data_IF_075116374395
#
_entry.id   IF_075116374395
#
_cell.length_a   1.000
_cell.length_b   1.000
_cell.length_c   1.000
_cell.angle_alpha   90.00
_cell.angle_beta   90.00
_cell.angle_gamma   90.00
#
_symmetry.space_group_name_H-M   'P 1'
#
loop_
_entity.id
_entity.type
_entity.pdbx_description
1 polymer ?
#
# COMPACT_ATOMS: atom_id res chain seq x y z
N UNK A 1 19.71 2.89 -33.99
CA UNK A 1 20.27 1.83 -32.94
C UNK A 1 21.25 1.16 -32.65
N UNK A 2 22.34 1.43 -31.64
CA UNK A 2 23.78 0.81 -31.66
C UNK A 2 23.42 -0.02 -30.66
N UNK A 3 24.50 -1.07 -30.92
CA UNK A 3 25.11 -2.23 -29.79
C UNK A 3 25.10 -2.12 -28.85
N UNK A 4 25.39 -0.31 -28.13
CA UNK A 4 25.62 -0.11 -26.99
C UNK A 4 24.23 -0.04 -26.12
N UNK A 5 23.27 -0.22 -26.62
CA UNK A 5 21.75 -0.40 -26.28
C UNK A 5 21.81 -1.47 -24.92
N UNK A 6 22.09 -2.56 -26.03
CA UNK A 6 22.19 -3.99 -25.62
C UNK A 6 22.49 -4.26 -24.22
N UNK A 7 23.69 -3.56 -24.23
CA UNK A 7 24.66 -3.88 -23.20
C UNK A 7 24.38 -3.10 -21.61
N UNK A 8 23.40 -2.05 -22.04
CA UNK A 8 23.35 -1.87 -20.39
C UNK A 8 22.16 -2.29 -19.62
N UNK A 9 21.52 -3.35 -20.14
CA UNK A 9 20.34 -4.10 -19.95
C UNK A 9 20.48 -4.76 -19.14
N UNK A 10 21.86 -5.45 -19.01
CA UNK A 10 22.07 -7.34 -18.41
C UNK A 10 23.01 -6.15 -17.28
N UNK A 11 22.43 -5.20 -15.89
CA UNK A 11 23.12 -4.92 -14.88
C UNK A 11 22.49 -6.17 -13.95
N UNK A 12 23.01 -7.12 -13.83
CA UNK A 12 23.20 -8.40 -12.84
C UNK A 12 22.40 -7.91 -11.74
N UNK A 13 20.67 -8.51 -11.43
CA UNK A 13 20.40 -8.29 -9.98
C UNK A 13 21.67 -8.36 -8.79
N UNK A 14 22.47 -7.38 -8.08
CA UNK A 14 23.01 -7.83 -7.44
C UNK A 14 22.18 -8.37 -5.89
N UNK A 15 21.97 -9.84 -5.99
CA UNK A 15 21.43 -9.81 -4.64
C UNK A 15 22.39 -9.44 -3.42
N UNK A 16 21.54 -9.10 -2.17
CA UNK A 16 22.39 -8.58 -1.54
C UNK A 16 22.00 -10.44 -0.49
N UNK A 17 23.15 -11.34 -0.65
CA UNK A 17 23.09 -12.26 0.25
C UNK A 17 22.58 -12.59 2.11
N UNK A 18 23.18 -11.86 2.27
CA UNK A 18 22.70 -11.68 3.91
C UNK A 18 21.14 -11.70 3.92
N UNK A 19 20.74 -10.41 3.18
CA UNK A 19 19.58 -9.88 3.69
C UNK A 19 18.21 -11.37 2.84
N UNK A 20 19.16 -11.89 1.89
CA UNK A 20 18.23 -12.64 0.94
C UNK A 20 18.00 -13.80 1.30
N UNK A 21 18.94 -14.23 2.48
CA UNK A 21 18.87 -15.91 3.32
C UNK A 21 18.37 -15.38 4.35
N UNK A 22 18.54 -14.34 5.05
CA UNK A 22 18.18 -13.98 6.19
C UNK A 22 16.25 -14.07 6.08
N UNK A 23 16.29 -13.35 5.05
CA UNK A 23 14.60 -13.18 4.74
C UNK A 23 13.54 -14.35 4.30
N UNK A 24 14.85 -15.18 3.76
CA UNK A 24 14.23 -16.36 2.84
C UNK A 24 14.04 -17.30 4.78
N UNK A 25 14.88 -17.44 5.33
CA UNK A 25 14.47 -18.35 6.62
C UNK A 25 13.33 -17.67 7.80
N UNK A 26 13.59 -16.18 7.89
CA UNK A 26 12.24 -16.15 8.08
C UNK A 26 10.78 -16.59 8.06
N UNK A 27 11.05 -15.88 6.75
CA UNK A 27 9.69 -16.67 6.11
C UNK A 27 9.64 -17.63 6.13
N UNK A 28 10.81 -18.93 5.52
CA UNK A 28 9.89 -20.48 5.91
C UNK A 28 10.12 -20.93 7.49
N UNK A 29 10.25 -20.37 8.25
CA UNK A 29 9.97 -20.83 9.98
C UNK A 29 8.65 -20.01 10.41
N UNK A 30 8.14 -18.48 9.55
CA UNK A 30 6.89 -18.16 10.20
C UNK A 30 6.00 -19.13 9.34
N UNK A 31 6.19 -19.47 8.15
CA UNK A 31 5.23 -20.34 7.10
C UNK A 31 5.04 -21.66 7.82
N UNK A 32 6.44 -22.58 7.95
CA UNK A 32 6.33 -23.45 8.67
C UNK A 32 6.17 -24.01 9.85
N UNK A 33 6.13 -22.98 10.59
CA UNK A 33 5.12 -22.86 12.16
C UNK A 33 3.91 -23.15 11.83
N UNK A 34 2.77 -21.90 10.88
CA UNK A 34 1.99 -21.92 10.84
C UNK A 34 1.07 -23.02 10.12
N UNK A 35 1.80 -23.56 8.89
CA UNK A 35 1.75 -24.43 8.55
C UNK A 35 1.63 -26.01 9.16
N UNK A 36 2.56 -25.77 10.55
CA UNK A 36 2.57 -27.36 11.38
C UNK A 36 1.45 -27.15 12.60
N UNK A 37 1.73 -25.96 13.20
CA UNK A 37 0.72 -25.41 14.22
C UNK A 37 -0.36 -24.55 13.96
N UNK A 38 -1.28 -25.01 13.02
CA UNK A 38 -2.64 -24.14 12.59
C UNK A 38 -2.96 -22.93 13.61
N UNK A 39 -3.56 -24.04 14.62
CA UNK A 39 -4.50 -23.70 15.68
C UNK A 39 -3.65 -22.39 16.54
N UNK A 40 -2.32 -22.81 16.93
CA UNK A 40 -1.58 -22.27 17.99
C UNK A 40 -1.22 -20.83 17.38
N UNK A 41 -0.59 -21.24 15.79
CA UNK A 41 -0.66 -19.85 14.83
C UNK A 41 -1.50 -18.53 15.08
N UNK A 42 -2.94 -18.99 14.70
CA UNK A 42 -3.79 -18.52 14.77
C UNK A 42 -4.04 -17.67 16.53
N UNK A 43 -4.18 -18.79 17.54
CA UNK A 43 -4.33 -17.74 18.59
C UNK A 43 -3.29 -16.19 18.99
N UNK A 44 -1.84 -17.02 18.59
CA UNK A 44 -0.37 -15.94 18.57
C UNK A 44 -0.69 -14.95 17.98
N UNK A 45 -1.02 -14.83 16.58
CA UNK A 45 -1.38 -13.90 15.62
C UNK A 45 -2.38 -13.22 16.01
N UNK A 46 -3.54 -13.44 16.25
CA UNK A 46 -4.55 -13.13 17.07
C UNK A 46 -4.68 -11.96 17.68
N UNK A 47 -3.51 -12.42 19.63
CA UNK A 47 -3.49 -12.18 20.11
C UNK A 47 -2.46 -10.55 19.97
N UNK A 48 -1.53 -11.05 18.95
CA UNK A 48 -0.25 -10.05 18.97
C UNK A 48 -1.08 -8.97 18.08
N UNK A 49 -1.81 -9.41 16.77
CA UNK A 49 -2.47 -7.99 16.09
C UNK A 49 -3.53 -7.59 17.22
N UNK A 50 -4.71 -7.96 17.92
CA UNK A 50 -5.22 -6.88 18.80
C UNK A 50 -4.82 -6.37 20.08
N UNK A 51 -3.02 -6.73 20.72
CA UNK A 51 -2.48 -6.14 21.27
C UNK A 51 -1.60 -4.89 20.75
N UNK A 52 -1.46 -4.99 19.35
CA UNK A 52 -1.11 -4.03 18.46
C UNK A 52 -1.96 -2.98 18.19
N UNK A 53 -2.72 -3.13 17.43
CA UNK A 53 -4.59 -2.47 17.43
C UNK A 53 -4.96 -1.75 18.77
N UNK A 54 -5.04 -2.22 20.18
CA UNK A 54 -5.35 -1.72 21.35
C UNK A 54 -4.36 -0.76 21.91
N UNK A 55 -2.98 -0.77 21.80
CA UNK A 55 -2.40 0.09 22.24
C UNK A 55 -1.59 0.45 21.34
N UNK A 56 -1.56 0.50 19.43
CA UNK A 56 -1.15 1.53 18.25
C UNK A 56 -2.04 1.89 17.51
N UNK A 57 -3.17 1.86 17.76
CA UNK A 57 -4.20 2.75 16.98
C UNK A 57 -4.14 3.95 16.83
N UNK A 58 -3.60 4.79 17.84
CA UNK A 58 -3.09 6.16 18.04
C UNK A 58 -2.02 6.55 16.77
N UNK A 59 -1.46 5.71 16.68
CA UNK A 59 0.19 6.05 16.02
C UNK A 59 -0.78 5.84 14.43
N UNK A 60 -1.14 4.79 14.24
CA UNK A 60 -1.61 4.47 12.96
C UNK A 60 -2.67 5.36 12.28
N UNK A 61 -3.48 6.00 13.28
CA UNK A 61 -4.36 7.06 12.80
C UNK A 61 -3.77 8.26 12.68
N UNK A 62 -2.65 9.27 13.40
CA UNK A 62 -2.29 10.13 13.32
C UNK A 62 -1.39 10.06 12.36
N UNK A 63 -0.14 8.84 12.35
CA UNK A 63 0.46 8.63 10.29
C UNK A 63 -0.16 8.88 9.48
N UNK A 64 -1.72 8.22 9.69
CA UNK A 64 -2.25 8.53 8.23
C UNK A 64 -2.47 10.24 7.82
N UNK A 65 -3.00 10.40 8.75
CA UNK A 65 -3.56 11.93 8.91
C UNK A 65 -2.18 12.61 8.56
N UNK A 66 -1.37 12.39 9.30
CA UNK A 66 -0.11 13.11 8.59
C UNK A 66 0.25 13.44 7.49
N UNK A 67 0.24 11.97 6.81
CA UNK A 67 0.74 11.43 4.78
C UNK A 67 -0.37 12.24 4.39
N UNK A 68 -1.64 11.82 4.53
CA UNK A 68 -2.94 12.93 3.79
C UNK A 68 -2.53 14.49 3.77
N UNK A 69 -2.50 14.85 5.21
CA UNK A 69 -1.95 16.35 5.19
C UNK A 69 -1.13 16.72 3.86
N UNK A 70 0.21 15.86 4.30
CA UNK A 70 1.81 16.16 3.40
C UNK A 70 1.12 16.02 2.34
N UNK A 71 0.42 14.99 1.24
CA UNK A 71 0.00 14.59 0.47
C UNK A 71 -0.46 15.67 -0.45
N UNK A 72 -1.51 16.49 0.37
CA UNK A 72 -2.67 17.41 -0.21
C UNK A 72 -2.07 18.56 0.13
N UNK A 73 -0.87 18.59 0.77
CA UNK A 73 -0.05 19.89 0.78
C UNK A 73 0.83 20.32 -0.30
N UNK A 74 1.75 19.01 -0.61
CA UNK A 74 2.26 18.47 -1.38
C UNK A 74 1.31 19.18 -2.91
N UNK A 75 -0.04 18.71 -3.23
CA UNK A 75 -0.81 18.68 -4.59
C UNK A 75 -1.09 20.70 -4.39
N UNK A 76 -1.28 20.96 -3.60
CA UNK A 76 -1.95 22.16 -4.00
C UNK A 76 -0.76 23.39 -3.53
N UNK A 77 0.38 23.15 -3.17
CA UNK A 77 1.74 23.97 -2.94
C UNK A 77 1.93 24.14 -4.36
N UNK A 78 3.41 24.93 -4.57
CA UNK A 78 3.99 25.12 -5.47
C UNK A 78 4.99 23.76 -5.86
N UNK A 79 4.79 23.08 -5.05
CA UNK A 79 5.41 21.78 -5.16
C UNK A 79 5.14 20.53 -6.17
N UNK A 80 3.51 20.71 -6.35
CA UNK A 80 2.77 20.15 -7.18
C UNK A 80 3.20 20.32 -8.72
N UNK A 81 4.02 21.53 -8.80
CA UNK A 81 4.52 21.64 -9.97
C UNK A 81 5.78 21.02 -10.96
N UNK A 82 6.30 20.43 -9.74
CA UNK A 82 7.93 19.76 -10.12
C UNK A 82 7.28 18.39 -10.72
N UNK A 83 8.05 18.27 -11.40
CA UNK A 83 7.94 17.05 -12.58
C UNK A 83 8.84 15.49 -11.52
N UNK A 84 7.90 14.79 -11.36
CA UNK A 84 8.98 13.24 -10.47
C UNK A 84 9.94 13.18 -11.77
N UNK A 85 9.99 12.70 -12.89
CA UNK A 85 11.59 12.69 -14.05
C UNK A 85 12.00 14.20 -14.25
N UNK A 86 13.02 13.94 -15.29
CA UNK A 86 13.51 15.21 -15.90
C UNK A 86 12.42 16.31 -16.78
N UNK A 87 12.78 16.85 -16.33
CA UNK A 87 11.96 18.51 -17.00
C UNK A 87 11.57 18.16 -18.53
N UNK A 88 12.99 17.65 -19.25
CA UNK A 88 12.49 16.98 -20.79
C UNK A 88 11.87 16.25 -21.09
N UNK A 89 11.92 15.42 -19.82
CA UNK A 89 10.64 13.68 -20.20
C UNK A 89 9.32 14.32 -20.68
N UNK A 90 8.81 13.26 -21.30
CA UNK A 90 7.54 13.28 -21.79
C UNK A 90 6.46 12.08 -20.89
N UNK A 91 5.23 12.17 -20.99
CA UNK A 91 4.31 11.11 -20.63
C UNK A 91 4.78 9.72 -21.39
N UNK A 92 5.34 8.18 -20.93
CA UNK A 92 5.78 7.43 -21.88
C UNK A 92 4.08 6.74 -22.42
N UNK A 93 3.05 6.92 -21.85
CA UNK A 93 1.96 6.33 -21.87
C UNK A 93 0.98 7.04 -22.22
N UNK A 94 0.08 6.73 -22.52
CA UNK A 94 -1.28 7.59 -23.11
C UNK A 94 -2.10 7.54 -21.91
N UNK A 95 -3.05 8.71 -21.34
CA UNK A 95 -3.78 8.98 -20.48
C UNK A 95 -4.83 7.12 -20.47
N UNK A 96 -5.52 6.71 -21.35
CA UNK A 96 -6.07 5.85 -20.82
C UNK A 96 -5.16 3.99 -20.47
N UNK A 97 -3.92 4.59 -21.09
CA UNK A 97 -3.06 2.98 -20.75
C UNK A 97 -2.61 3.27 -19.36
N UNK A 98 -2.01 4.67 -18.63
CA UNK A 98 -1.84 4.64 -17.62
C UNK A 98 -2.85 4.47 -16.47
N UNK A 99 -3.94 5.09 -16.68
CA UNK A 99 -5.35 4.84 -15.78
C UNK A 99 -5.50 3.70 -15.67
N UNK A 100 -5.84 2.24 -16.70
CA UNK A 100 -6.42 1.27 -16.97
C UNK A 100 -4.69 0.36 -16.24
N UNK A 101 -3.22 0.92 -16.03
CA UNK A 101 -2.49 0.09 -14.96
C UNK A 101 -2.74 0.46 -13.40
N UNK A 102 -2.91 1.76 -13.66
CA UNK A 102 -3.30 2.28 -12.10
C UNK A 102 -4.82 1.27 -11.61
N UNK A 103 -5.62 0.93 -12.54
CA UNK A 103 -6.71 0.25 -11.94
C UNK A 103 -6.46 -1.17 -11.68
N UNK A 104 -5.18 -1.74 -13.01
CA UNK A 104 -5.17 -2.84 -12.56
C UNK A 104 -4.54 -3.56 -11.49
N UNK A 105 -3.45 -2.84 -11.31
CA UNK A 105 -2.67 -3.12 -10.13
C UNK A 105 -2.83 -3.17 -9.00
N UNK A 106 -3.64 -1.96 -8.44
CA UNK A 106 -3.73 -1.72 -7.32
C UNK A 106 -5.41 -1.57 -6.72
N UNK A 107 -5.85 -1.48 -7.18
CA UNK A 107 -7.47 -1.05 -7.20
C UNK A 107 -8.64 -2.36 -7.27
N UNK A 108 -7.86 -3.28 -8.63
CA UNK A 108 -8.75 -4.51 -9.06
C UNK A 108 -9.00 -5.78 -8.16
N UNK A 109 -8.40 -6.37 -7.39
CA UNK A 109 -8.48 -7.31 -6.54
C UNK A 109 -9.03 -6.53 -5.15
N UNK A 110 -8.05 -5.40 -4.95
CA UNK A 110 -8.32 -4.94 -3.12
C UNK A 110 -10.30 -3.85 -2.99
N UNK A 111 -10.39 -3.35 -4.25
CA UNK A 111 -11.55 -2.91 -4.27
C UNK A 111 -12.95 -4.08 -5.12
N UNK A 112 -12.37 -5.04 -4.97
CA UNK A 112 -13.21 -5.69 -5.78
C UNK A 112 -13.36 -6.87 -4.53
N UNK A 113 -12.73 -7.40 -3.62
CA UNK A 113 -13.39 -8.30 -2.40
C UNK A 113 -13.68 -7.01 -1.58
N UNK A 114 -12.65 -5.74 -1.24
CA UNK A 114 -13.35 -5.22 -0.21
C UNK A 114 -14.96 -4.27 -0.14
N UNK A 115 -14.91 -3.89 -1.52
CA UNK A 115 -15.98 -3.21 -1.57
C UNK A 115 -17.12 -4.03 -1.18
N UNK A 116 -17.19 -5.52 -1.44
CA UNK A 116 -18.14 -6.16 -0.13
C UNK A 116 -17.96 -6.62 0.81
N UNK A 117 -16.73 -7.31 0.75
CA UNK A 117 -16.21 -7.73 2.85
C UNK A 117 -16.27 -6.97 3.46
N UNK A 118 -15.65 -5.59 3.21
CA UNK A 118 -15.74 -4.23 4.44
C UNK A 118 -16.91 -3.94 4.39
N UNK A 119 -17.86 -3.49 4.15
CA UNK A 119 -19.67 -3.18 4.46
C UNK A 119 -20.05 -4.42 5.42
N UNK A 120 -19.65 -5.92 4.85
CA UNK A 120 -20.62 -7.18 5.51
C UNK A 120 -20.01 -6.91 6.51
N UNK A 121 -18.60 -6.86 7.11
CA UNK A 121 -18.22 -7.30 8.23
C UNK A 121 -18.14 -6.07 9.06
N UNK A 122 -18.44 -4.83 8.42
CA UNK A 122 -18.94 -3.48 9.21
C UNK A 122 -20.18 -3.96 9.93
N UNK A 123 -21.16 -4.42 8.72
CA UNK A 123 -22.78 -4.66 9.28
C UNK A 123 -22.90 -5.94 10.35
N UNK A 124 -22.04 -6.82 10.31
CA UNK A 124 -22.15 -8.34 11.28
C UNK A 124 -21.56 -7.59 12.83
N UNK A 125 -20.51 -6.47 12.35
CA UNK A 125 -19.82 -6.66 13.71
C UNK A 125 -19.53 -4.90 13.78
N UNK A 126 -20.44 -4.14 13.70
CA UNK A 126 -19.98 -2.45 14.46
C UNK A 126 -19.24 -2.27 15.28
N UNK A 127 -18.36 -1.39 15.04
CA UNK A 127 -17.52 -1.07 16.38
C UNK A 127 -18.39 -0.24 17.37
N UNK A 128 -19.44 -0.02 16.76
CA UNK A 128 -20.50 0.82 17.88
C UNK A 128 -21.98 0.67 17.45
N UNK A 129 -22.98 -0.02 18.72
CA UNK A 129 -24.25 -0.51 18.39
C UNK A 129 -24.34 -1.65 18.22
N UNK A 130 -26.02 -2.04 17.69
CA UNK A 130 -26.60 -3.45 17.89
C UNK A 130 -26.13 -3.58 16.03
N UNK A 131 -25.54 -5.37 15.92
CA UNK A 131 -25.11 -5.38 14.50
C UNK A 131 -26.19 -5.88 14.01
N UNK A 132 -26.31 -6.16 12.33
CA UNK A 132 -27.69 -6.34 11.77
C UNK A 132 -28.75 -5.43 11.61
N UNK A 133 -28.46 -4.33 12.03
CA UNK A 133 -29.40 -2.92 12.24
C UNK A 133 -29.31 -2.17 10.75
N UNK A 134 -30.50 -1.48 10.75
CA UNK A 134 -30.69 -0.29 9.52
C UNK A 134 -29.30 0.74 10.17
N UNK A 135 -29.05 1.02 11.16
CA UNK A 135 -28.21 2.01 11.78
C UNK A 135 -26.71 1.27 11.40
N UNK A 136 -26.62 -0.17 11.18
CA UNK A 136 -25.33 -0.96 11.67
C UNK A 136 -25.06 -0.95 9.84
N UNK A 137 -26.29 -1.01 9.28
CA UNK A 137 -25.99 -0.90 7.68
C UNK A 137 -25.69 0.21 7.21
N UNK A 138 -26.02 1.79 7.30
CA UNK A 138 -25.67 2.78 7.63
C UNK A 138 -24.70 3.03 7.76
N UNK A 139 -23.94 2.80 9.30
CA UNK A 139 -22.24 3.09 9.65
C UNK A 139 -21.71 2.27 8.97
N UNK A 140 -21.80 0.88 8.42
CA UNK A 140 -20.71 0.50 7.71
C UNK A 140 -20.84 0.72 6.37
N UNK A 141 -21.71 1.16 5.59
CA UNK A 141 -21.04 2.16 4.47
C UNK A 141 -20.51 3.32 4.77
N UNK A 142 -20.68 4.25 5.54
CA UNK A 142 -19.87 4.97 6.07
C UNK A 142 -18.72 4.61 6.29
N UNK A 143 -18.21 4.18 6.83
CA UNK A 143 -16.95 3.19 7.27
C UNK A 143 -16.28 2.79 6.17
N UNK A 144 -16.81 1.99 5.60
CA UNK A 144 -16.33 1.22 3.83
C UNK A 144 -15.57 2.62 3.12
N UNK A 145 -16.36 3.82 3.22
CA UNK A 145 -16.22 5.06 2.08
C UNK A 145 -15.03 5.70 2.78
N UNK A 146 -14.65 6.37 4.54
CA UNK A 146 -13.64 6.45 4.77
C UNK A 146 -12.83 5.34 4.96
N UNK A 147 -12.80 4.04 5.03
CA UNK A 147 -11.12 3.24 4.57
C UNK A 147 -11.18 3.35 3.28
N UNK A 148 -11.53 3.40 2.41
CA UNK A 148 -11.50 3.47 0.57
C UNK A 148 -11.45 4.89 0.50
N UNK A 149 -11.74 5.80 1.12
CA UNK A 149 -11.41 7.42 0.72
C UNK A 149 -9.92 7.76 0.35
N UNK A 150 -10.00 9.22 0.67
CA UNK A 150 -8.79 9.40 0.78
C UNK A 150 -7.53 9.25 1.69
N UNK A 151 -7.80 8.42 2.71
CA UNK A 151 -6.61 7.70 3.34
C UNK A 151 -5.95 6.58 3.09
N UNK A 152 -6.60 6.20 2.23
CA UNK A 152 -5.80 4.65 1.62
C UNK A 152 -5.11 5.29 0.36
N UNK A 153 -5.45 6.52 -0.41
CA UNK A 153 -5.26 7.31 -1.56
C UNK A 153 -4.06 7.60 -1.12
N UNK A 154 -3.93 8.45 0.06
CA UNK A 154 -2.98 9.22 0.62
C UNK A 154 -1.59 8.24 1.13
N UNK A 155 -1.43 7.10 1.43
CA UNK A 155 -0.95 6.25 1.13
C UNK A 155 -0.04 5.86 0.10
N UNK A 156 -1.00 5.37 -0.73
CA UNK A 156 -0.61 4.72 -2.09
C UNK A 156 0.48 6.11 -2.56
N UNK A 157 -0.07 7.33 -2.29
CA UNK A 157 0.41 8.51 -2.92
C UNK A 157 1.53 8.93 -2.15
N UNK A 158 1.93 8.92 -1.06
CA UNK A 158 3.32 9.04 -0.56
C UNK A 158 4.05 7.94 -1.06
N UNK A 159 4.19 6.79 -1.15
CA UNK A 159 4.99 5.59 -1.50
C UNK A 159 5.07 6.09 -3.42
N UNK A 160 4.51 6.43 -3.98
CA UNK A 160 4.25 6.62 -5.24
C UNK A 160 5.26 7.80 -5.80
N UNK A 161 5.10 8.30 -4.91
CA UNK A 161 5.78 9.59 -5.06
C UNK A 161 7.24 9.31 -4.54
N UNK A 162 7.25 9.55 -3.55
CA UNK A 162 8.94 9.02 -3.01
C UNK A 162 9.49 8.10 -3.89
N UNK A 163 9.14 6.62 -4.51
CA UNK A 163 10.13 5.89 -5.72
C UNK A 163 9.75 6.83 -6.89
N UNK A 164 8.98 7.37 -7.39
CA UNK A 164 8.99 8.19 -8.84
C UNK A 164 9.88 9.33 -8.54
N UNK A 165 9.96 10.24 -7.64
CA UNK A 165 10.79 11.32 -7.12
C UNK A 165 12.31 10.93 -7.19
N UNK A 166 12.78 10.06 -6.90
CA UNK A 166 13.83 9.51 -6.21
C UNK A 166 14.59 8.97 -7.59
N UNK A 167 13.99 7.62 -8.20
CA UNK A 167 14.52 6.88 -8.68
C UNK A 167 14.20 7.57 -10.11
N UNK A 168 13.14 8.17 -10.69
CA UNK A 168 13.18 9.01 -12.29
C UNK A 168 14.18 10.13 -12.20
N UNK A 169 13.54 11.56 -11.14
CA UNK A 169 14.77 12.37 -11.16
C UNK A 169 16.03 12.70 -10.40
N UNK A 170 16.26 11.56 -9.65
CA UNK A 170 17.77 11.45 -9.11
C UNK A 170 18.82 10.12 -9.69
N UNK A 171 17.68 9.07 -10.07
CA UNK A 171 18.60 7.94 -10.97
C UNK A 171 18.83 7.10 -9.65
N UNK A 172 17.88 6.96 -8.78
CA UNK A 172 18.75 6.15 -8.03
C UNK A 172 17.19 5.01 -7.92
N UNK A 173 17.96 3.42 -7.41
CA UNK A 173 17.43 2.31 -7.71
C UNK A 173 15.99 2.32 -7.43
N UNK A 174 14.90 1.63 -8.34
CA UNK A 174 13.31 1.89 -7.57
C UNK A 174 13.43 0.61 -6.65
N UNK A 175 14.31 0.70 -5.86
CA UNK A 175 13.81 -0.27 -4.58
C UNK A 175 14.02 1.17 -3.10
N UNK A 176 13.16 0.23 -2.27
CA UNK A 176 13.30 0.78 -0.91
C UNK A 176 14.42 0.20 -0.13
N UNK A 177 15.84 0.92 0.22
CA UNK A 177 16.87 0.44 0.73
C UNK A 177 17.35 1.39 1.50
#
# INVERSE_FOLDING_TARGET
MSHQDTEQSAKKMKINPPVFYISALVILLIVGFAALFPQTADIHLKALQTSLFKNASWFYILAVALILLSVTFMGLSRFGDIKLGPDHARPAYSYISWFAMLFSAGMGIGLMFFGVADPVMHYLSPPVGTPETVEAAKEAMRLTFFHWGLHAWAIYAVVALILAFFSYRHGLPLTLR
#
